data_IF_228549333631
#
_entry.id   IF_228549333631
#
_cell.length_a   1.000
_cell.length_b   1.000
_cell.length_c   1.000
_cell.angle_alpha   90.00
_cell.angle_beta   90.00
_cell.angle_gamma   90.00
#
_symmetry.space_group_name_H-M   'P 1'
#
loop_
_entity.id
_entity.type
_entity.pdbx_description
1 polymer ?
#
# COMPACT_ATOMS: atom_id res chain seq x y z
N UNK A 1 26.36 -23.93 11.82
CA UNK A 1 26.40 -23.13 10.76
C UNK A 1 25.56 -22.05 10.41
N UNK A 2 26.20 -20.75 9.65
CA UNK A 2 25.57 -19.54 9.90
C UNK A 2 24.96 -19.44 8.89
N UNK A 3 23.65 -19.12 8.01
CA UNK A 3 22.85 -19.24 7.08
C UNK A 3 22.91 -17.75 6.17
N UNK A 4 23.48 -16.74 7.05
CA UNK A 4 23.39 -15.72 6.42
C UNK A 4 23.01 -14.58 7.14
N UNK A 5 23.04 -13.47 6.93
CA UNK A 5 21.91 -11.67 7.66
C UNK A 5 21.22 -11.39 6.67
N UNK A 6 20.16 -11.01 6.92
CA UNK A 6 19.63 -9.79 6.67
C UNK A 6 19.45 -8.74 7.18
N UNK A 7 18.96 -7.31 6.21
CA UNK A 7 18.85 -6.10 7.37
C UNK A 7 17.68 -5.63 6.28
N UNK A 8 17.10 -4.36 7.29
CA UNK A 8 15.88 -4.67 7.11
C UNK A 8 14.66 -4.93 7.64
N UNK A 9 13.31 -4.12 8.02
CA UNK A 9 12.25 -4.70 8.96
C UNK A 9 11.24 -5.06 8.02
N UNK A 10 10.87 -4.49 6.89
CA UNK A 10 9.73 -4.10 5.99
C UNK A 10 9.86 -5.41 5.00
N UNK A 11 11.06 -5.77 4.61
CA UNK A 11 11.12 -6.83 3.07
C UNK A 11 11.21 -8.42 3.77
N UNK A 12 10.78 -9.49 3.04
CA UNK A 12 10.88 -11.08 2.88
C UNK A 12 12.51 -11.31 2.51
N UNK A 13 13.01 -12.27 3.36
CA UNK A 13 14.30 -12.75 2.88
C UNK A 13 13.87 -14.61 3.11
N UNK A 14 15.07 -15.02 2.14
CA UNK A 14 14.92 -16.38 2.33
C UNK A 14 16.47 -16.76 2.43
N UNK A 15 16.70 -18.07 2.76
CA UNK A 15 18.08 -18.70 3.06
C UNK A 15 18.15 -20.43 2.59
N UNK A 16 18.93 -20.91 1.85
CA UNK A 16 19.02 -22.06 1.63
C UNK A 16 19.55 -22.96 2.39
N UNK A 17 19.04 -23.82 3.74
CA UNK A 17 19.08 -24.40 4.42
C UNK A 17 20.15 -25.72 4.28
N UNK A 18 19.64 -26.45 3.00
CA UNK A 18 20.23 -27.43 2.70
C UNK A 18 21.67 -27.89 2.65
N UNK A 19 22.38 -27.07 2.75
CA UNK A 19 24.13 -27.57 3.03
C UNK A 19 24.32 -27.60 4.71
N UNK A 20 23.26 -27.36 5.42
CA UNK A 20 23.22 -27.14 6.90
C UNK A 20 22.47 -28.57 7.06
N UNK A 21 21.30 -29.14 7.03
CA UNK A 21 20.92 -30.15 7.42
C UNK A 21 21.26 -31.36 7.35
N UNK A 22 20.99 -32.20 8.78
CA UNK A 22 21.43 -33.28 9.25
C UNK A 22 19.97 -34.36 9.16
N UNK A 23 20.62 -35.48 9.29
CA UNK A 23 19.49 -36.51 9.45
C UNK A 23 18.88 -36.47 11.08
N UNK A 24 17.87 -36.40 11.03
CA UNK A 24 17.15 -36.35 12.92
C UNK A 24 16.92 -34.70 12.98
N UNK A 25 16.82 -34.57 14.09
CA UNK A 25 16.39 -33.13 14.43
C UNK A 25 17.45 -32.12 14.01
N UNK A 26 16.79 -30.91 13.88
CA UNK A 26 17.62 -30.01 13.10
C UNK A 26 17.22 -28.74 14.19
N UNK A 27 18.00 -27.68 14.61
CA UNK A 27 17.65 -26.82 15.36
C UNK A 27 18.26 -25.17 14.36
N UNK A 28 17.38 -24.58 14.63
CA UNK A 28 16.96 -23.28 13.89
C UNK A 28 17.20 -22.34 14.49
N UNK A 29 18.54 -21.35 14.63
CA UNK A 29 18.29 -20.02 15.76
C UNK A 29 18.30 -18.83 14.75
N UNK A 30 17.61 -18.05 14.78
CA UNK A 30 17.19 -16.89 15.30
C UNK A 30 17.78 -15.88 15.73
N UNK A 31 18.48 -15.01 15.20
CA UNK A 31 19.24 -13.51 16.22
C UNK A 31 18.47 -12.30 15.73
N UNK A 32 17.79 -11.83 16.29
CA UNK A 32 17.31 -10.04 15.96
C UNK A 32 17.95 -9.09 16.71
N UNK A 33 18.57 -8.41 15.80
CA UNK A 33 18.79 -7.10 16.53
C UNK A 33 18.36 -5.77 16.23
N UNK A 34 16.96 -5.11 17.39
CA UNK A 34 16.73 -3.71 16.71
C UNK A 34 16.54 -3.11 17.77
N UNK A 35 17.23 -1.19 17.02
CA UNK A 35 17.17 -0.58 18.11
C UNK A 35 16.12 0.29 18.15
N UNK A 36 15.06 -0.07 17.33
CA UNK A 36 13.66 0.18 17.67
C UNK A 36 13.74 2.09 16.83
N UNK A 37 13.70 2.96 17.45
CA UNK A 37 13.92 4.06 16.75
C UNK A 37 15.18 5.33 17.55
N UNK A 38 16.42 4.28 17.68
CA UNK A 38 17.29 4.64 17.67
C UNK A 38 18.05 4.68 16.15
N UNK A 39 19.08 5.52 15.30
CA UNK A 39 19.24 5.00 14.49
C UNK A 39 18.41 5.80 12.88
N UNK A 40 19.26 5.54 11.91
CA UNK A 40 18.21 5.88 10.36
C UNK A 40 17.60 4.99 9.69
N UNK A 41 17.50 3.76 10.17
CA UNK A 41 16.42 2.51 9.44
C UNK A 41 15.04 2.76 9.52
N UNK A 42 14.89 2.53 8.27
CA UNK A 42 13.00 2.52 8.51
C UNK A 42 12.18 1.58 9.64
N UNK A 43 11.36 2.38 10.24
CA UNK A 43 10.57 2.15 11.48
C UNK A 43 9.50 2.17 11.71
N UNK A 44 8.90 2.61 10.85
CA UNK A 44 7.35 3.22 10.78
C UNK A 44 7.03 4.10 11.78
N UNK A 45 5.84 4.18 12.53
CA UNK A 45 5.86 4.90 13.65
C UNK A 45 5.73 4.19 15.35
N UNK A 46 6.91 3.36 14.79
CA UNK A 46 7.05 2.37 16.26
C UNK A 46 8.08 3.40 17.04
N UNK A 47 8.20 3.59 18.39
CA UNK A 47 8.83 4.33 19.31
C UNK A 47 9.16 3.48 20.40
N UNK A 48 10.75 3.96 21.66
CA UNK A 48 10.41 3.54 22.62
C UNK A 48 9.70 4.29 23.62
N UNK A 49 8.95 5.35 23.50
CA UNK A 49 8.18 5.92 24.19
C UNK A 49 6.79 6.68 23.63
N UNK A 50 5.66 5.52 23.18
CA UNK A 50 4.98 5.52 22.63
C UNK A 50 4.00 7.13 23.25
N UNK A 51 3.59 7.83 22.26
CA UNK A 51 2.61 9.05 22.53
C UNK A 51 1.86 9.50 21.17
N UNK A 52 1.29 10.48 21.55
CA UNK A 52 0.13 10.78 19.91
C UNK A 52 0.19 9.99 18.92
N UNK A 53 0.62 10.31 17.83
CA UNK A 53 0.56 9.42 16.69
C UNK A 53 1.74 8.25 16.44
N UNK A 54 2.67 8.14 17.93
CA UNK A 54 3.67 7.25 18.17
C UNK A 54 3.19 6.25 18.79
N UNK A 55 3.30 4.62 18.47
CA UNK A 55 2.91 3.77 18.83
C UNK A 55 4.21 2.67 19.50
N UNK A 56 3.43 1.42 20.26
CA UNK A 56 4.51 0.67 20.76
C UNK A 56 5.18 -0.49 20.05
N UNK A 57 6.52 -0.52 20.31
CA UNK A 57 7.34 -0.81 18.84
C UNK A 57 7.24 -2.51 19.51
N UNK A 58 8.13 -3.28 18.26
CA UNK A 58 7.87 -4.56 18.00
C UNK A 58 9.15 -4.70 17.54
N UNK A 59 9.90 -6.24 18.35
CA UNK A 59 11.24 -6.53 17.93
C UNK A 59 11.17 -8.17 17.68
N UNK A 60 11.59 -8.52 16.56
CA UNK A 60 11.75 -10.03 16.36
C UNK A 60 10.79 -9.95 14.81
N UNK A 61 10.66 -11.39 14.40
CA UNK A 61 9.96 -11.38 13.16
C UNK A 61 8.30 -11.56 13.42
N UNK A 62 8.12 -10.17 12.67
CA UNK A 62 6.66 -10.83 12.65
C UNK A 62 5.88 -10.28 11.88
N UNK A 63 6.08 -11.62 10.67
CA UNK A 63 5.22 -12.11 9.61
C UNK A 63 5.54 -13.66 9.74
N UNK A 64 4.83 -14.01 8.78
CA UNK A 64 5.16 -15.90 8.67
C UNK A 64 6.23 -16.03 8.37
N UNK A 65 6.79 -17.40 9.18
CA UNK A 65 8.17 -18.01 8.80
C UNK A 65 7.62 -19.22 8.19
N UNK A 66 8.11 -19.94 7.13
CA UNK A 66 7.97 -21.48 6.53
C UNK A 66 8.92 -21.95 5.92
N UNK A 67 8.94 -23.13 5.66
CA UNK A 67 10.47 -23.93 5.23
C UNK A 67 9.52 -24.60 3.92
N UNK A 68 10.21 -24.48 2.37
CA UNK A 68 9.93 -25.02 1.51
C UNK A 68 10.55 -25.97 0.50
N UNK A 69 10.12 -26.92 0.84
CA UNK A 69 11.25 -27.89 -0.24
C UNK A 69 10.55 -27.75 -1.45
N UNK A 70 11.87 -27.43 -2.23
CA UNK A 70 12.04 -27.13 -3.71
C UNK A 70 12.99 -27.40 -4.59
N UNK A 71 12.46 -28.03 -6.12
CA UNK A 71 13.65 -28.69 -6.78
C UNK A 71 14.78 -28.32 -6.82
N UNK A 72 16.13 -28.77 -6.97
CA UNK A 72 17.07 -27.98 -7.37
C UNK A 72 17.02 -26.73 -8.25
N UNK A 73 16.12 -27.01 -9.65
CA UNK A 73 15.72 -26.05 -10.84
C UNK A 73 14.20 -25.75 -10.30
N UNK A 74 14.33 -24.48 -9.91
CA UNK A 74 13.13 -24.28 -9.45
C UNK A 74 12.78 -22.52 -9.83
N UNK A 75 11.39 -22.53 -10.10
CA UNK A 75 10.89 -21.04 -10.02
C UNK A 75 10.84 -20.22 -8.76
N UNK A 76 11.46 -19.29 -8.76
CA UNK A 76 11.68 -18.83 -7.32
C UNK A 76 10.73 -17.74 -6.83
N UNK A 77 10.46 -17.36 -8.42
CA UNK A 77 9.45 -15.37 -8.16
C UNK A 77 8.77 -15.11 -9.48
N UNK A 78 7.66 -14.89 -9.68
CA UNK A 78 6.53 -14.01 -10.49
C UNK A 78 6.81 -13.26 -10.58
N UNK A 79 6.65 -12.14 -11.35
CA UNK A 79 5.99 -10.82 -11.46
C UNK A 79 5.10 -10.48 -12.88
N UNK A 80 3.52 -10.39 -12.29
CA UNK A 80 3.00 -10.55 -13.42
C UNK A 80 2.46 -8.52 -14.18
N UNK A 81 3.04 -8.24 -15.05
CA UNK A 81 2.58 -6.20 -14.93
C UNK A 81 2.00 -6.22 -16.30
N UNK A 82 0.48 -6.15 -16.17
CA UNK A 82 -0.07 -5.59 -17.34
C UNK A 82 0.36 -4.56 -18.08
N UNK A 83 0.15 -4.50 -19.37
CA UNK A 83 -0.51 -3.27 -20.05
C UNK A 83 -1.40 -3.40 -21.00
N UNK A 84 -2.64 -2.24 -20.58
CA UNK A 84 -3.86 -2.64 -21.35
C UNK A 84 -3.99 -1.81 -22.05
N UNK A 85 -2.84 -0.87 -22.81
CA UNK A 85 -2.85 -0.34 -24.09
C UNK A 85 -2.26 -1.25 -25.33
N UNK A 86 -1.87 -2.06 -24.77
CA UNK A 86 -1.07 -3.16 -25.72
C UNK A 86 -1.92 -4.77 -25.20
N UNK A 87 -2.90 -4.86 -24.36
CA UNK A 87 -3.45 -6.03 -24.13
C UNK A 87 -2.72 -6.93 -23.68
N UNK A 88 -1.73 -6.68 -23.32
CA UNK A 88 -0.21 -7.98 -22.81
C UNK A 88 -0.14 -8.16 -21.45
N UNK A 89 0.18 -9.18 -20.57
CA UNK A 89 0.42 -9.75 -19.43
C UNK A 89 2.04 -9.72 -20.08
N UNK A 90 3.25 -8.73 -19.58
CA UNK A 90 4.86 -9.39 -19.06
C UNK A 90 4.82 -10.05 -18.12
N UNK A 91 5.09 -11.66 -18.47
CA UNK A 91 5.12 -12.40 -17.18
C UNK A 91 7.07 -12.50 -16.94
N UNK A 92 7.51 -11.82 -15.80
CA UNK A 92 8.80 -12.04 -15.29
C UNK A 92 9.29 -13.36 -14.67
N UNK A 93 10.13 -13.87 -14.59
CA UNK A 93 10.24 -15.33 -13.82
C UNK A 93 11.62 -15.32 -13.14
N UNK A 94 11.94 -14.99 -11.53
CA UNK A 94 13.44 -15.45 -11.58
C UNK A 94 12.90 -17.14 -10.98
N UNK A 95 14.60 -17.51 -11.14
CA UNK A 95 14.57 -19.34 -11.63
C UNK A 95 15.88 -19.15 -10.92
N UNK A 96 15.81 -20.51 -10.71
CA UNK A 96 17.42 -20.96 -9.90
C UNK A 96 17.83 -22.12 -9.96
N UNK A 97 18.88 -22.49 -10.67
CA UNK A 97 19.90 -23.80 -10.77
C UNK A 97 19.34 -24.34 -12.38
N UNK A 98 18.70 -23.42 -13.52
CA UNK A 98 18.65 -23.10 -14.41
C UNK A 98 20.08 -23.08 -15.36
N UNK A 99 19.95 -23.64 -16.65
CA UNK A 99 21.18 -23.72 -17.98
C UNK A 99 20.86 -23.30 -18.92
N UNK A 100 21.47 -22.70 -19.80
CA UNK A 100 21.15 -21.90 -21.22
C UNK A 100 20.39 -23.49 -21.78
N UNK A 101 19.08 -22.92 -22.76
CA UNK A 101 18.41 -23.27 -23.34
C UNK A 101 16.73 -23.98 -22.16
N UNK A 102 17.49 -23.75 -21.16
CA UNK A 102 15.98 -24.18 -20.18
C UNK A 102 15.01 -22.98 -20.92
N UNK A 103 13.52 -23.15 -20.36
CA UNK A 103 12.37 -22.38 -20.78
C UNK A 103 11.24 -22.36 -19.15
N UNK A 104 11.02 -21.30 -19.49
CA UNK A 104 9.76 -21.16 -18.88
C UNK A 104 8.16 -20.55 -19.75
N UNK A 105 7.37 -21.83 -19.26
CA UNK A 105 6.00 -21.69 -20.25
C UNK A 105 4.97 -21.15 -19.18
N UNK A 106 4.36 -20.44 -19.47
CA UNK A 106 3.19 -19.76 -18.68
C UNK A 106 1.82 -19.86 -19.45
N UNK A 107 0.50 -20.19 -19.24
CA UNK A 107 -0.15 -20.00 -19.23
C UNK A 107 -1.49 -19.37 -18.66
N UNK A 108 -2.26 -18.18 -19.25
CA UNK A 108 -3.00 -17.70 -18.80
C UNK A 108 -4.39 -18.69 -18.74
N UNK A 109 -5.35 -18.46 -17.73
CA UNK A 109 -6.48 -18.78 -17.54
C UNK A 109 -7.73 -18.16 -17.21
N UNK A 110 -9.09 -18.44 -17.51
CA UNK A 110 -9.69 -17.36 -16.84
C UNK A 110 -10.96 -18.70 -16.64
N UNK A 111 -11.60 -18.70 -15.68
CA UNK A 111 -12.16 -19.79 -15.12
C UNK A 111 -12.17 -21.44 -15.54
N UNK A 112 -10.71 -21.37 -15.07
CA UNK A 112 -10.45 -22.79 -15.97
C UNK A 112 -10.00 -22.80 -17.22
N UNK A 113 -10.27 -21.98 -18.50
CA UNK A 113 -10.48 -21.78 -19.41
C UNK A 113 -8.95 -21.34 -20.05
N UNK A 114 -8.43 -22.01 -20.70
CA UNK A 114 -6.92 -21.08 -21.62
C UNK A 114 -7.32 -19.97 -22.50
N UNK A 115 -6.39 -18.76 -22.44
CA UNK A 115 -6.97 -17.58 -22.66
C UNK A 115 -5.95 -17.35 -23.69
N UNK A 116 -4.06 -17.84 -23.27
CA UNK A 116 -2.89 -16.77 -23.63
C UNK A 116 -2.02 -18.27 -23.40
N UNK A 117 -1.28 -18.50 -23.91
CA UNK A 117 -0.16 -19.00 -23.70
C UNK A 117 0.83 -18.30 -24.63
N UNK A 118 2.53 -18.59 -23.77
CA UNK A 118 3.91 -17.86 -23.99
C UNK A 118 4.68 -18.85 -23.46
N UNK A 119 5.87 -18.90 -24.13
CA UNK A 119 6.90 -19.69 -23.82
C UNK A 119 8.42 -18.47 -24.04
N UNK A 120 8.97 -18.22 -23.20
CA UNK A 120 10.66 -17.72 -23.08
C UNK A 120 11.45 -19.19 -22.56
N UNK A 121 12.77 -17.85 -22.55
CA UNK A 121 13.92 -18.51 -22.51
C UNK A 121 13.92 -18.23 -20.69
N UNK A 122 14.34 -18.72 -19.84
CA UNK A 122 14.60 -18.64 -18.45
C UNK A 122 15.52 -17.65 -18.40
N UNK A 123 15.15 -16.43 -17.84
CA UNK A 123 15.93 -14.92 -17.75
C UNK A 123 14.81 -14.05 -19.19
N UNK A 124 14.40 -14.54 -19.77
CA UNK A 124 13.72 -13.39 -20.65
C UNK A 124 11.84 -13.41 -20.66
N UNK A 125 11.24 -12.36 -20.88
CA UNK A 125 10.11 -12.62 -19.74
C UNK A 125 9.06 -13.08 -21.38
N UNK A 126 7.94 -13.55 -20.35
CA UNK A 126 7.00 -14.30 -20.88
C UNK A 126 5.95 -12.93 -21.63
N UNK A 127 5.47 -12.97 -23.25
CA UNK A 127 4.42 -12.01 -22.93
C UNK A 127 3.44 -12.66 -24.07
N UNK A 128 1.74 -12.45 -22.93
CA UNK A 128 0.82 -13.13 -23.26
C UNK A 128 -0.29 -11.97 -23.60
N UNK A 129 -0.91 -12.04 -25.11
CA UNK A 129 -1.51 -11.29 -25.47
C UNK A 129 -3.02 -11.88 -24.74
N UNK A 130 -4.09 -10.95 -24.77
CA UNK A 130 -5.20 -11.25 -24.24
C UNK A 130 -6.29 -10.12 -25.54
N UNK A 131 -6.62 -10.75 -26.41
CA UNK A 131 -7.78 -10.08 -27.28
C UNK A 131 -8.87 -9.03 -26.54
N UNK A 132 -9.80 -9.30 -25.46
CA UNK A 132 -10.83 -8.78 -24.90
C UNK A 132 -10.48 -8.89 -23.68
N UNK A 133 -9.71 -8.57 -22.52
CA UNK A 133 -9.07 -8.58 -21.54
C UNK A 133 -10.35 -8.30 -20.10
N UNK A 134 -10.81 -8.70 -19.72
CA UNK A 134 -11.35 -8.49 -18.32
C UNK A 134 -10.74 -7.39 -17.91
N UNK A 135 -11.14 -6.87 -17.22
CA UNK A 135 -10.61 -5.56 -16.46
C UNK A 135 -10.56 -5.43 -14.82
N UNK A 136 -9.68 -5.34 -14.34
CA UNK A 136 -9.86 -5.34 -12.56
C UNK A 136 -10.10 -3.91 -12.23
N UNK A 137 -11.12 -3.76 -11.34
CA UNK A 137 -11.74 -2.42 -10.55
C UNK A 137 -11.93 -3.05 -9.40
N UNK A 138 -12.43 -1.94 -8.76
CA UNK A 138 -13.20 -2.05 -7.46
C UNK A 138 -14.16 -3.04 -7.54
N UNK A 139 -15.39 -2.36 -8.83
CA UNK A 139 -16.68 -3.23 -8.50
C UNK A 139 -16.03 -4.40 -9.03
N UNK A 140 -15.10 -5.02 -10.01
CA UNK A 140 -15.20 -5.90 -10.69
C UNK A 140 -13.61 -6.38 -10.70
N UNK A 141 -13.46 -7.19 -9.08
CA UNK A 141 -11.83 -7.46 -9.00
C UNK A 141 -11.45 -8.55 -10.12
N UNK A 142 -11.56 -8.52 -11.23
CA UNK A 142 -10.84 -10.11 -11.78
C UNK A 142 -9.75 -10.38 -11.77
N UNK A 143 -9.20 -11.46 -11.57
CA UNK A 143 -8.31 -11.73 -11.53
C UNK A 143 -7.86 -13.41 -12.46
N UNK A 144 -6.99 -13.26 -13.28
CA UNK A 144 -6.94 -14.15 -14.08
C UNK A 144 -6.05 -15.13 -13.24
N UNK A 145 -5.88 -16.28 -13.31
CA UNK A 145 -5.06 -17.25 -12.86
C UNK A 145 -3.92 -17.80 -13.84
N UNK A 146 -2.37 -17.92 -13.13
CA UNK A 146 -1.39 -18.57 -13.70
C UNK A 146 -1.07 -19.72 -13.85
N UNK A 147 -0.74 -20.78 -14.67
CA UNK A 147 -0.19 -21.84 -14.49
C UNK A 147 1.45 -21.74 -15.18
N UNK A 148 2.57 -22.16 -14.81
CA UNK A 148 3.68 -21.14 -14.71
C UNK A 148 4.58 -22.78 -14.52
N UNK A 149 5.65 -23.25 -15.76
CA UNK A 149 6.35 -24.71 -15.56
C UNK A 149 7.84 -23.96 -16.00
N UNK A 150 8.81 -24.70 -15.15
CA UNK A 150 10.05 -24.69 -15.36
C UNK A 150 10.27 -25.83 -16.38
N UNK A 151 11.13 -25.50 -17.51
CA UNK A 151 10.87 -27.01 -18.74
C UNK A 151 12.61 -27.14 -19.26
N UNK A 152 13.19 -28.31 -18.88
CA UNK A 152 14.60 -28.85 -19.38
C UNK A 152 14.25 -30.07 -20.00
N UNK A 153 15.07 -29.66 -21.25
CA UNK A 153 14.89 -31.02 -22.41
C UNK A 153 13.03 -31.94 -22.55
N UNK A 154 12.50 -30.67 -22.83
CA UNK A 154 11.08 -31.16 -22.42
C UNK A 154 10.71 -31.51 -22.10
N UNK A 155 10.91 -31.75 -20.62
CA UNK A 155 10.45 -32.03 -18.93
C UNK A 155 9.90 -30.97 -18.48
N UNK A 156 8.67 -30.94 -17.62
CA UNK A 156 8.48 -30.16 -16.67
C UNK A 156 9.63 -30.73 -15.44
N UNK A 157 10.34 -29.69 -14.88
CA UNK A 157 11.06 -29.87 -13.58
C UNK A 157 10.50 -29.08 -12.52
N UNK A 158 9.96 -27.68 -12.79
CA UNK A 158 8.99 -27.04 -11.80
C UNK A 158 7.78 -26.32 -12.39
N UNK A 159 7.16 -26.66 -10.97
CA UNK A 159 5.58 -25.93 -11.38
C UNK A 159 5.11 -25.27 -10.13
N UNK A 160 4.55 -23.44 -10.38
CA UNK A 160 4.33 -23.21 -9.72
C UNK A 160 2.50 -22.24 -10.17
N UNK A 161 1.81 -22.03 -9.84
CA UNK A 161 0.59 -21.12 -9.99
C UNK A 161 0.75 -19.77 -9.10
N UNK A 162 0.19 -18.90 -9.86
CA UNK A 162 0.18 -17.44 -9.57
C UNK A 162 -1.29 -16.89 -10.19
N UNK A 163 -1.19 -15.58 -9.81
CA UNK A 163 -2.47 -14.82 -10.57
C UNK A 163 -1.90 -13.48 -11.34
N UNK A 164 -2.90 -13.02 -12.41
CA UNK A 164 -2.73 -11.44 -12.70
C UNK A 164 -3.82 -10.95 -13.03
N UNK A 165 -4.05 -9.22 -12.71
CA UNK A 165 -4.93 -9.01 -13.15
C UNK A 165 -4.51 -7.61 -14.14
N UNK A 166 -5.44 -7.43 -15.22
CA UNK A 166 -5.55 -5.98 -16.18
C UNK A 166 -5.84 -5.08 -15.80
N UNK A 167 -5.48 -4.06 -15.52
CA UNK A 167 -5.44 -2.79 -15.16
C UNK A 167 -4.39 -1.60 -15.26
N UNK A 168 -4.80 -0.22 -15.74
CA UNK A 168 -3.92 0.81 -15.72
C UNK A 168 -4.36 2.23 -14.88
N UNK A 169 -3.47 2.33 -13.99
CA UNK A 169 -3.55 3.88 -13.15
C UNK A 169 -3.12 5.01 -14.01
N UNK A 170 -3.48 5.69 -14.25
CA UNK A 170 -2.96 7.00 -14.81
C UNK A 170 -3.63 8.49 -14.76
N UNK A 171 -3.32 9.83 -15.23
CA UNK A 171 -4.02 10.98 -14.63
C UNK A 171 -4.30 11.62 -16.10
N UNK A 172 -5.53 11.88 -15.96
CA UNK A 172 -5.91 12.58 -17.13
C UNK A 172 -6.89 13.94 -16.69
N UNK A 173 -7.00 14.86 -18.06
CA UNK A 173 -7.22 16.05 -17.92
C UNK A 173 -9.42 15.79 -18.06
N UNK A 174 -10.02 15.94 -17.05
CA UNK A 174 -11.67 16.20 -17.17
C UNK A 174 -12.21 16.92 -18.49
N UNK A 175 -13.42 17.33 -18.54
CA UNK A 175 -13.74 18.39 -19.47
C UNK A 175 -13.86 19.73 -18.72
N UNK A 176 -13.38 19.78 -17.38
CA UNK A 176 -13.14 20.93 -16.86
C UNK A 176 -11.80 21.35 -16.87
N UNK A 177 -10.87 20.23 -17.23
CA UNK A 177 -9.39 20.85 -17.69
C UNK A 177 -8.12 20.84 -16.42
N UNK A 178 -9.50 19.77 -15.25
CA UNK A 178 -9.12 19.39 -13.83
C UNK A 178 -8.26 17.89 -14.14
N UNK A 179 -7.11 17.86 -13.50
CA UNK A 179 -6.43 16.44 -13.57
C UNK A 179 -6.76 15.71 -12.51
N UNK A 180 -7.52 14.06 -13.41
CA UNK A 180 -8.25 13.37 -12.64
C UNK A 180 -6.98 12.10 -12.23
N UNK A 181 -7.50 11.35 -11.58
CA UNK A 181 -6.99 9.82 -11.23
C UNK A 181 -7.61 9.05 -11.93
N UNK A 182 -7.20 7.90 -13.18
CA UNK A 182 -7.60 7.05 -13.76
C UNK A 182 -7.67 5.90 -13.00
N UNK A 183 -8.57 5.09 -13.54
CA UNK A 183 -8.52 3.74 -13.42
C UNK A 183 -8.84 3.17 -14.96
N UNK A 184 -8.43 2.25 -15.63
CA UNK A 184 -8.05 1.76 -16.64
C UNK A 184 -9.02 3.34 -18.11
N UNK A 185 -7.98 3.79 -18.04
CA UNK A 185 -8.57 5.22 -18.72
C UNK A 185 -9.65 6.32 -18.23
N UNK A 186 -10.50 5.40 -17.26
CA UNK A 186 -11.90 6.29 -16.89
C UNK A 186 -11.13 7.14 -15.41
N UNK A 187 -11.91 8.53 -15.50
CA UNK A 187 -11.73 9.05 -14.23
C UNK A 187 -12.14 8.24 -12.82
N UNK A 188 -11.23 8.12 -11.99
CA UNK A 188 -12.59 7.70 -10.46
C UNK A 188 -11.50 8.27 -9.96
N UNK A 189 -12.93 8.47 -8.86
CA UNK A 189 -12.38 9.53 -7.40
C UNK A 189 -12.15 8.30 -6.12
N UNK A 190 -10.58 7.99 -6.33
CA UNK A 190 -10.32 7.43 -4.91
C UNK A 190 -10.80 7.99 -3.52
N UNK A 191 -11.68 7.33 -2.84
CA UNK A 191 -11.87 7.42 -1.25
C UNK A 191 -12.01 6.48 -0.60
N UNK A 192 -10.83 6.68 0.48
CA UNK A 192 -10.88 5.24 1.72
C UNK A 192 -10.21 6.27 2.37
N UNK A 193 -9.99 5.08 3.75
CA UNK A 193 -9.41 5.54 4.99
C UNK A 193 -7.67 5.43 4.84
N UNK A 194 -7.40 6.45 5.60
CA UNK A 194 -5.77 5.86 6.63
C UNK A 194 -6.16 4.67 7.20
N UNK A 195 -5.18 3.91 7.16
CA UNK A 195 -4.97 2.39 7.82
C UNK A 195 -3.93 1.81 7.97
N UNK A 196 -3.45 1.56 9.58
CA UNK A 196 -1.85 1.94 10.38
C UNK A 196 -1.98 0.14 10.43
N UNK A 197 -2.76 -0.61 10.25
CA UNK A 197 -2.70 -1.99 10.79
C UNK A 197 -1.65 -1.79 11.94
N UNK A 198 -2.59 -1.58 13.14
CA UNK A 198 -1.90 -2.10 14.33
C UNK A 198 -3.13 -3.00 15.11
N UNK A 199 -3.14 -4.02 15.82
CA UNK A 199 -3.30 -4.83 16.77
C UNK A 199 -3.63 -4.64 18.25
N UNK A 200 -4.49 -4.89 18.74
CA UNK A 200 -4.00 -4.90 20.63
C UNK A 200 -3.44 -5.95 20.89
N UNK A 201 -3.30 -6.74 20.26
CA UNK A 201 -2.95 -8.23 20.69
C UNK A 201 -1.73 -8.59 19.78
N UNK A 202 -1.27 -8.43 18.71
CA UNK A 202 -0.13 -8.20 18.32
C UNK A 202 0.40 -7.16 18.03
N UNK A 203 0.19 -5.86 17.84
CA UNK A 203 0.86 -4.70 17.37
C UNK A 203 0.90 -4.35 16.23
N UNK A 204 2.07 -5.38 15.61
CA UNK A 204 2.06 -5.10 13.89
C UNK A 204 1.46 -6.65 13.15
N UNK A 205 0.76 -7.47 14.26
CA UNK A 205 0.97 -8.48 13.33
C UNK A 205 -0.66 -8.84 13.98
N UNK A 206 -1.51 -8.80 12.59
CA UNK A 206 -2.95 -9.33 13.02
C UNK A 206 -2.98 -10.94 13.67
N UNK A 207 -4.16 -11.09 14.39
CA UNK A 207 -3.79 -12.57 14.99
C UNK A 207 -4.70 -13.80 14.33
N UNK A 208 -5.00 -13.20 13.05
CA UNK A 208 -5.72 -14.22 12.12
C UNK A 208 -5.65 -13.61 10.44
N UNK A 209 -5.58 -14.35 9.85
CA UNK A 209 -5.94 -14.05 8.18
C UNK A 209 -7.19 -13.32 8.22
N UNK A 210 -8.10 -14.44 8.52
CA UNK A 210 -9.66 -13.22 8.70
C UNK A 210 -9.52 -11.63 9.07
N UNK A 211 -8.54 -11.89 10.59
CA UNK A 211 -8.15 -10.55 10.74
C UNK A 211 -7.86 -9.52 9.78
N UNK A 212 -6.60 -10.11 8.78
CA UNK A 212 -6.26 -9.31 7.32
C UNK A 212 -7.20 -9.08 6.77
N UNK A 213 -8.37 -9.60 6.26
CA UNK A 213 -9.45 -9.29 5.62
C UNK A 213 -10.71 -8.95 6.28
N UNK A 214 -11.00 -8.49 7.54
CA UNK A 214 -11.78 -8.21 7.95
C UNK A 214 -11.77 -6.44 8.24
N UNK A 215 -10.48 -5.07 8.34
CA UNK A 215 -10.53 -4.70 8.27
C UNK A 215 -11.24 -4.12 6.66
N UNK A 216 -10.11 -4.39 5.62
CA UNK A 216 -10.63 -4.21 3.82
C UNK A 216 -12.01 -5.00 4.00
N UNK A 217 -12.36 -5.92 4.29
CA UNK A 217 -13.98 -5.80 3.94
C UNK A 217 -14.82 -5.26 4.53
N UNK A 218 -14.62 -4.62 5.81
CA UNK A 218 -15.34 -3.33 6.39
C UNK A 218 -15.51 -2.10 5.90
N UNK A 219 -13.73 -1.72 5.34
CA UNK A 219 -13.83 -0.71 4.78
C UNK A 219 -14.81 -0.38 3.21
N UNK A 220 -14.64 -1.82 2.51
CA UNK A 220 -15.68 -2.04 1.54
C UNK A 220 -16.72 -1.64 1.60
N UNK A 221 -17.50 -2.76 2.52
CA UNK A 221 -18.97 -2.54 3.13
C UNK A 221 -19.32 -0.68 3.59
N UNK A 222 -18.32 0.03 4.22
CA UNK A 222 -18.25 1.41 4.36
C UNK A 222 -18.73 1.94 2.61
N UNK A 223 -18.55 1.32 2.03
CA UNK A 223 -18.73 2.09 0.55
C UNK A 223 -17.07 2.52 0.19
N UNK A 224 -16.61 2.84 0.82
CA UNK A 224 -15.03 2.90 0.20
C UNK A 224 -14.03 2.19 -1.02
N UNK A 225 -13.54 2.79 -1.85
CA UNK A 225 -12.60 1.95 -2.66
C UNK A 225 -11.57 1.81 -2.82
N UNK A 226 -10.91 2.59 -1.47
CA UNK A 226 -9.29 2.62 -1.99
C UNK A 226 -9.09 2.81 -0.45
N UNK A 227 -7.78 1.97 -0.15
CA UNK A 227 -7.10 2.40 1.46
C UNK A 227 -5.66 2.83 1.23
N UNK A 228 -5.19 3.36 2.50
CA UNK A 228 -4.16 4.49 2.00
C UNK A 228 -3.26 3.21 3.32
N UNK A 229 -2.06 2.65 3.11
CA UNK A 229 -1.56 2.26 3.87
C UNK A 229 -0.48 2.76 4.72
N UNK A 230 -0.80 3.59 5.85
CA UNK A 230 0.14 4.20 6.36
C UNK A 230 1.52 3.86 7.35
N UNK A 231 2.57 3.95 6.36
CA UNK A 231 3.42 4.38 6.81
C UNK A 231 3.70 2.78 7.59
N UNK A 232 3.70 1.93 6.97
CA UNK A 232 3.63 0.35 7.09
C UNK A 232 3.62 -0.46 5.73
N UNK A 233 4.19 -1.84 5.83
CA UNK A 233 4.25 -3.01 4.70
C UNK A 233 3.65 -3.69 5.43
N UNK A 234 2.44 -4.49 5.05
CA UNK A 234 2.00 -5.51 5.08
C UNK A 234 2.22 -6.75 4.87
N UNK A 235 1.89 -7.92 5.73
CA UNK A 235 2.33 -9.79 5.00
C UNK A 235 1.38 -9.14 3.21
N UNK A 236 2.30 -10.37 2.53
CA UNK A 236 1.74 -10.03 0.86
C UNK A 236 0.23 -10.94 0.87
N UNK A 237 -0.14 -11.63 2.04
CA UNK A 237 -1.50 -11.90 2.17
C UNK A 237 -2.77 -10.85 2.64
N UNK A 238 -2.40 -9.48 2.64
CA UNK A 238 -3.44 -8.50 3.15
C UNK A 238 -3.07 -7.74 1.61
N UNK A 239 -2.50 -7.76 0.96
CA UNK A 239 -2.45 -7.34 -0.46
C UNK A 239 -3.18 -8.42 -1.41
N UNK A 240 -2.95 -9.41 -1.40
CA UNK A 240 -3.65 -10.64 -1.82
C UNK A 240 -5.38 -10.13 -1.39
N UNK A 241 -5.56 -10.05 -0.51
CA UNK A 241 -6.94 -9.81 -0.52
C UNK A 241 -7.43 -8.68 -0.73
N UNK A 242 -6.63 -7.70 -0.71
CA UNK A 242 -7.17 -6.23 -1.70
C UNK A 242 -7.34 -6.50 -3.38
N UNK A 243 -6.49 -7.20 -4.09
CA UNK A 243 -6.69 -7.85 -5.01
C UNK A 243 -7.77 -8.32 -5.41
N UNK A 244 -8.17 -9.57 -4.43
CA UNK A 244 -9.74 -10.12 -4.64
C UNK A 244 -10.58 -9.56 -4.50
N UNK A 245 -10.74 -8.50 -3.10
CA UNK A 245 -12.00 -7.82 -3.24
C UNK A 245 -11.81 -6.95 -3.76
N UNK A 246 -11.24 -6.34 -4.56
CA UNK A 246 -11.26 -4.88 -5.25
C UNK A 246 -10.77 -3.58 -4.63
N UNK A 247 -9.92 -3.67 -3.51
CA UNK A 247 -9.35 -2.62 -2.59
C UNK A 247 -8.17 -1.98 -3.14
N UNK A 248 -8.42 -0.36 -4.14
CA UNK A 248 -7.18 0.13 -4.13
C UNK A 248 -6.24 0.31 -3.02
N UNK A 249 -5.06 0.17 -3.41
CA UNK A 249 -4.14 0.64 -2.08
C UNK A 249 -2.89 2.00 -2.76
N UNK A 250 -2.88 2.75 -1.54
CA UNK A 250 -1.87 4.09 -1.95
C UNK A 250 -0.88 3.29 -0.92
N UNK A 251 0.59 2.64 -0.73
CA UNK A 251 1.43 1.86 0.21
C UNK A 251 2.54 3.10 0.27
N UNK A 252 2.82 3.58 1.53
CA UNK A 252 3.67 4.11 1.76
C UNK A 252 4.80 3.89 2.34
N UNK A 253 5.75 4.29 2.05
CA UNK A 253 7.35 4.05 2.35
C UNK A 253 7.53 4.15 3.97
N UNK A 254 7.90 2.76 5.14
CA UNK A 254 7.83 3.14 6.20
C UNK A 254 9.00 4.86 6.40
N UNK A 255 8.84 5.13 7.68
CA UNK A 255 9.36 6.45 7.63
C UNK A 255 10.53 6.02 8.39
N UNK A 256 11.73 6.79 8.73
CA UNK A 256 13.25 7.00 9.16
C UNK A 256 13.87 7.84 9.39
N UNK A 257 14.74 7.75 10.01
CA UNK A 257 15.69 9.21 10.31
C UNK A 257 14.69 10.78 10.12
N UNK A 258 14.31 10.63 11.10
CA UNK A 258 13.61 11.48 11.65
C UNK A 258 14.35 12.78 11.91
N UNK A 259 15.69 12.58 12.77
CA UNK A 259 16.35 13.73 13.13
C UNK A 259 16.39 15.26 12.32
N UNK A 260 15.95 16.10 12.69
CA UNK A 260 16.27 17.95 11.66
C UNK A 260 15.10 17.93 10.62
N UNK A 261 13.89 17.29 11.68
CA UNK A 261 12.38 17.55 10.96
C UNK A 261 12.13 19.00 10.82
N UNK A 262 11.83 19.41 9.12
CA UNK A 262 11.47 21.00 9.11
C UNK A 262 10.28 21.22 8.23
N UNK A 263 9.18 20.75 9.01
CA UNK A 263 8.03 21.20 8.13
C UNK A 263 7.64 22.49 7.69
N UNK A 264 7.87 22.57 6.30
CA UNK A 264 7.60 24.04 5.72
C UNK A 264 5.88 23.93 5.49
N UNK A 265 5.18 22.53 4.95
CA UNK A 265 3.61 22.39 4.91
C UNK A 265 2.88 23.38 5.16
N UNK A 266 2.74 23.44 6.48
CA UNK A 266 1.81 24.00 7.50
C UNK A 266 1.73 25.79 7.16
N UNK A 267 2.76 26.39 6.02
CA UNK A 267 2.93 27.53 5.69
C UNK A 267 1.86 27.20 3.60
N UNK A 268 1.51 26.07 3.82
CA UNK A 268 0.27 26.01 2.76
C UNK A 268 0.73 26.62 1.24
N UNK A 269 2.29 25.86 1.44
CA UNK A 269 2.87 26.85 0.05
C UNK A 269 3.52 25.60 -0.71
N UNK A 270 4.34 26.29 -2.01
CA UNK A 270 5.65 24.33 -1.93
C UNK A 270 6.78 25.27 -1.52
N UNK A 271 7.16 24.27 -1.32
CA UNK A 271 8.81 24.18 -0.21
C UNK A 271 9.45 25.18 -1.23
N UNK A 272 10.31 25.94 -0.03
CA UNK A 272 11.76 26.86 -0.94
C UNK A 272 12.89 26.82 0.18
N UNK A 273 12.97 25.77 1.61
CA UNK A 273 13.90 26.26 2.05
C UNK A 273 14.94 24.95 1.53
N UNK A 274 15.65 24.30 2.58
CA UNK A 274 16.61 23.22 2.24
C UNK A 274 16.38 22.27 2.62
N UNK A 275 15.99 21.33 2.05
CA UNK A 275 15.82 19.72 2.49
C UNK A 275 17.24 18.91 3.36
N UNK A 276 16.34 18.42 4.27
CA UNK A 276 17.04 17.26 5.39
C UNK A 276 18.47 17.13 4.04
N UNK A 277 19.43 17.17 5.23
CA UNK A 277 20.50 16.01 4.44
C UNK A 277 20.90 14.98 5.04
N UNK A 278 20.57 13.53 4.71
CA UNK A 278 21.08 12.29 5.50
C UNK A 278 22.38 12.33 4.78
N UNK A 279 22.77 11.21 6.14
CA UNK A 279 24.19 10.71 6.13
C UNK A 279 24.31 9.49 4.98
N UNK A 280 25.83 9.14 4.19
CA UNK A 280 25.44 8.45 2.97
C UNK A 280 24.74 6.95 3.56
N UNK A 281 25.16 6.45 4.26
CA UNK A 281 24.53 5.49 5.17
C UNK A 281 22.72 5.54 5.23
N UNK A 282 22.48 6.53 5.75
CA UNK A 282 21.41 6.35 5.91
C UNK A 282 20.50 6.55 4.52
N UNK A 283 20.89 7.34 3.58
CA UNK A 283 20.30 7.54 2.10
C UNK A 283 20.63 6.24 1.20
N UNK A 284 21.88 5.07 1.73
CA UNK A 284 22.01 3.77 0.96
C UNK A 284 20.86 3.10 1.63
N UNK A 285 20.79 2.95 3.28
CA UNK A 285 19.63 1.95 3.69
C UNK A 285 18.06 2.42 3.22
N UNK A 286 17.43 3.86 2.98
CA UNK A 286 16.39 4.44 2.56
C UNK A 286 16.24 3.69 0.94
N UNK A 287 17.39 3.91 0.40
CA UNK A 287 17.29 3.43 -1.19
C UNK A 287 17.04 1.70 -1.56
N UNK A 288 17.78 1.44 -0.52
CA UNK A 288 17.92 -0.16 -0.61
C UNK A 288 16.73 -1.12 -0.17
N UNK A 289 16.33 -0.39 0.67
CA UNK A 289 14.92 -0.94 1.62
C UNK A 289 13.31 -0.40 0.73
N UNK A 290 13.45 0.62 0.05
CA UNK A 290 12.15 1.12 -0.73
C UNK A 290 12.18 0.40 -2.11
N UNK A 291 13.75 0.43 -2.74
CA UNK A 291 13.60 -0.41 -3.79
C UNK A 291 12.81 -2.41 -3.38
N UNK A 292 13.37 -2.60 -2.37
CA UNK A 292 13.40 -4.18 -2.05
C UNK A 292 11.31 -4.02 -1.59
N UNK A 293 11.22 -3.43 -0.91
CA UNK A 293 9.64 -2.89 -0.65
C UNK A 293 8.81 -3.11 -1.85
N UNK A 294 9.41 -2.24 -3.34
CA UNK A 294 8.88 -2.14 -4.42
C UNK A 294 8.49 -3.44 -5.19
N UNK A 295 10.00 -4.01 -5.13
CA UNK A 295 10.44 -4.80 -5.84
C UNK A 295 9.15 -6.93 -5.14
N UNK A 296 9.33 -6.88 -4.02
CA UNK A 296 8.27 -7.51 -3.23
C UNK A 296 6.42 -7.12 -3.66
N UNK A 297 5.71 -6.11 -3.75
CA UNK A 297 4.85 -5.66 -3.71
C UNK A 297 4.30 -5.30 -4.81
N UNK A 298 5.47 -4.82 -6.32
CA UNK A 298 5.17 -5.01 -7.87
C UNK A 298 3.84 -5.52 -8.37
N UNK A 299 4.07 -7.21 -7.66
CA UNK A 299 3.40 -8.15 -8.17
C UNK A 299 1.69 -8.09 -8.27
N UNK A 300 1.65 -7.27 -6.61
CA UNK A 300 -0.19 -7.09 -6.71
C UNK A 300 -0.92 -6.02 -7.38
N UNK A 301 -2.17 -5.98 -8.14
CA UNK A 301 -2.67 -5.48 -8.83
C UNK A 301 -3.27 -4.27 -8.01
N UNK A 302 -3.76 -3.93 -6.80
CA UNK A 302 -4.30 -3.57 -6.19
C UNK A 302 -3.90 -1.78 -5.64
N UNK A 303 -2.26 -1.99 -5.77
CA UNK A 303 -1.56 -0.95 -5.22
C UNK A 303 -1.37 -0.11 -6.95
N UNK A 304 -1.98 0.76 -6.40
CA UNK A 304 -2.06 2.21 -7.30
C UNK A 304 -1.05 3.32 -7.44
N UNK A 305 -1.14 3.31 -6.34
CA UNK A 305 0.45 4.57 -5.49
C UNK A 305 1.13 4.14 -5.06
N UNK A 306 2.59 4.62 -5.12
CA UNK A 306 3.71 5.06 -4.28
C UNK A 306 3.75 5.77 -3.65
N UNK A 307 4.08 6.03 -2.30
CA UNK A 307 4.16 7.42 -1.66
C UNK A 307 5.89 7.07 -0.84
N UNK A 308 7.06 7.87 -1.35
CA UNK A 308 8.10 7.76 -0.51
C UNK A 308 8.07 8.37 0.80
N UNK A 309 7.84 9.64 1.18
CA UNK A 309 7.34 10.20 2.08
C UNK A 309 5.77 11.09 2.64
N UNK A 310 5.55 10.76 3.88
CA UNK A 310 4.70 11.55 5.11
C UNK A 310 5.50 12.67 5.91
N UNK A 311 4.48 14.06 5.72
CA UNK A 311 4.62 15.13 6.57
C UNK A 311 5.94 15.85 7.22
N UNK A 312 7.01 15.55 5.87
CA UNK A 312 8.27 16.06 5.87
C UNK A 312 8.66 15.22 6.85
N UNK A 313 8.61 13.71 7.36
CA UNK A 313 9.17 13.03 8.28
C UNK A 313 10.45 12.02 7.41
N UNK A 314 11.74 12.65 7.99
CA UNK A 314 12.61 12.26 7.19
C UNK A 314 12.97 12.35 5.63
N UNK A 315 11.86 13.50 5.54
CA UNK A 315 11.83 13.98 3.90
C UNK A 315 12.93 14.51 3.21
N UNK A 316 13.81 14.01 1.88
CA UNK A 316 14.99 14.03 1.56
C UNK A 316 15.25 13.70 0.20
N UNK A 317 15.79 14.38 -0.35
CA UNK A 317 15.62 14.55 -2.45
C UNK A 317 15.02 14.35 -2.81
N UNK A 318 13.41 14.94 -2.34
CA UNK A 318 11.94 14.21 -2.69
C UNK A 318 11.98 14.50 -4.49
N UNK A 319 12.50 15.19 -4.75
CA UNK A 319 12.38 15.25 -6.59
C UNK A 319 13.14 13.97 -7.19
N UNK A 320 14.61 13.83 -6.82
CA UNK A 320 15.06 12.85 -7.14
C UNK A 320 14.37 11.38 -6.71
N UNK A 321 14.01 11.01 -5.41
CA UNK A 321 13.14 10.03 -5.26
C UNK A 321 12.15 9.94 -5.68
N UNK A 322 11.27 10.60 -6.20
CA UNK A 322 10.28 10.48 -6.26
C UNK A 322 10.29 10.23 -8.18
N UNK A 323 10.83 10.73 -9.08
CA UNK A 323 11.26 10.54 -10.07
C UNK A 323 12.11 8.67 -10.44
N UNK A 324 13.18 8.83 -9.70
CA UNK A 324 13.37 7.25 -9.54
C UNK A 324 12.23 6.08 -9.61
N UNK A 325 11.50 6.64 -8.43
CA UNK A 325 10.59 5.45 -7.64
C UNK A 325 9.11 5.41 -9.07
N UNK A 326 9.30 6.83 -9.86
CA UNK A 326 8.16 6.35 -11.31
C UNK A 326 9.14 5.54 -12.71
N UNK A 327 10.54 5.78 -12.33
CA UNK A 327 11.46 5.15 -13.44
C UNK A 327 11.51 3.79 -12.99
N UNK A 328 11.57 3.48 -11.99
CA UNK A 328 11.86 1.66 -11.51
C UNK A 328 10.60 1.68 -11.75
N UNK A 329 9.26 1.75 -11.22
CA UNK A 329 8.16 1.11 -11.59
C UNK A 329 6.99 2.25 -12.21
N UNK A 330 7.31 2.69 -14.06
CA UNK A 330 6.22 3.14 -14.28
C UNK A 330 4.84 2.76 -14.14
N UNK A 331 4.26 1.53 -13.65
CA UNK A 331 2.80 1.53 -14.15
C UNK A 331 2.15 1.76 -12.67
N UNK A 332 2.76 2.69 -12.02
CA UNK A 332 1.91 3.50 -10.78
C UNK A 332 2.16 4.63 -11.06
N UNK A 333 1.66 5.15 -10.02
CA UNK A 333 1.56 6.74 -9.59
C UNK A 333 2.52 7.20 -8.61
N UNK A 334 2.40 8.20 -8.17
CA UNK A 334 4.04 8.56 -7.63
C UNK A 334 2.97 9.72 -6.68
N UNK A 335 2.72 9.64 -5.74
CA UNK A 335 2.52 10.68 -4.74
C UNK A 335 4.01 11.27 -3.83
N UNK A 336 4.72 12.13 -4.14
CA UNK A 336 5.68 12.40 -3.75
C UNK A 336 6.04 12.70 -2.36
N UNK A 337 4.86 13.07 -1.16
CA UNK A 337 5.47 13.45 0.06
C UNK A 337 3.77 13.73 0.00
N UNK A 338 3.17 12.57 0.73
CA UNK A 338 1.79 12.96 1.45
C UNK A 338 1.89 13.86 2.47
N UNK A 339 0.90 15.42 2.85
CA UNK A 339 1.20 16.26 3.03
C UNK A 339 2.63 16.35 3.57
N UNK A 340 3.85 16.83 2.75
CA UNK A 340 4.30 16.96 3.42
C UNK A 340 4.86 18.15 2.88
N UNK A 341 6.36 18.60 2.80
CA UNK A 341 6.79 19.74 1.69
C UNK A 341 6.47 19.73 0.73
N UNK A 342 5.68 20.50 -0.14
CA UNK A 342 5.00 20.34 -1.23
C UNK A 342 6.40 20.70 -2.52
N UNK A 343 6.32 19.87 -3.56
CA UNK A 343 7.45 19.94 -4.62
C UNK A 343 7.14 19.97 -5.66
N UNK A 344 7.36 20.68 -7.63
CA UNK A 344 6.76 20.52 -8.22
C UNK A 344 7.60 19.02 -8.99
N UNK A 345 6.67 17.63 -8.47
CA UNK A 345 7.46 16.19 -9.22
C UNK A 345 6.22 15.25 -8.72
N UNK A 346 6.34 13.94 -8.87
CA UNK A 346 5.38 13.22 -9.19
C UNK A 346 4.21 13.37 -9.86
N UNK A 347 3.37 12.71 -9.71
CA UNK A 347 1.90 12.42 -10.35
C UNK A 347 1.18 13.13 -9.18
N UNK A 348 1.27 13.90 -8.45
CA UNK A 348 0.35 14.18 -7.43
C UNK A 348 0.60 15.45 -6.59
N UNK A 349 -0.02 16.03 -6.56
CA UNK A 349 0.05 17.11 -5.02
C UNK A 349 -0.99 17.09 -3.85
N UNK A 350 -0.32 16.03 -2.84
CA UNK A 350 -1.00 16.06 -1.76
C UNK A 350 -1.29 16.48 -0.47
N UNK A 351 -2.05 17.01 -0.47
CA UNK A 351 -2.62 17.81 1.42
C UNK A 351 -2.93 17.42 2.81
N UNK A 352 -2.95 17.77 3.58
CA UNK A 352 -3.00 16.93 4.72
C UNK A 352 -3.94 18.55 5.23
N UNK A 353 -4.97 18.43 6.17
CA UNK A 353 -5.82 19.38 6.81
C UNK A 353 -6.74 19.02 7.72
N UNK A 354 -6.53 19.00 8.93
CA UNK A 354 -7.44 18.73 9.70
C UNK A 354 -8.51 19.94 10.79
N UNK A 355 -9.53 19.74 10.99
CA UNK A 355 -10.10 18.46 10.63
C UNK A 355 -11.08 17.90 9.54
N UNK A 356 -11.53 19.18 9.12
CA UNK A 356 -12.31 18.93 7.61
C UNK A 356 -11.31 19.60 6.58
N UNK A 357 -11.46 18.61 5.66
CA UNK A 357 -11.51 19.13 3.91
C UNK A 357 -11.09 20.36 3.63
N UNK A 358 -9.94 20.86 3.43
CA UNK A 358 -9.50 22.26 2.56
C UNK A 358 -8.34 21.88 1.52
N UNK A 359 -9.29 22.88 0.65
CA UNK A 359 -8.12 22.79 -0.58
C UNK A 359 -7.38 24.55 -0.61
N UNK A 360 -6.16 24.24 -0.30
CA UNK A 360 -5.69 25.70 0.60
C UNK A 360 -4.30 26.28 -0.94
N UNK A 361 -3.66 24.91 -1.41
CA UNK A 361 -3.14 24.73 -2.69
C UNK A 361 -3.34 24.22 -3.70
N UNK A 362 -3.37 24.59 -5.57
CA UNK A 362 -4.09 23.42 -6.03
C UNK A 362 -2.77 23.42 -7.63
N UNK A 363 -2.22 22.12 -8.28
CA UNK A 363 -1.78 22.44 -9.42
C UNK A 363 -2.63 22.05 -10.24
N UNK A 364 -2.59 23.28 -11.83
CA UNK A 364 -3.10 22.61 -12.70
C UNK A 364 -3.11 21.51 -13.03
N UNK A 365 -1.54 20.91 -12.82
CA UNK A 365 -0.75 19.81 -13.99
C UNK A 365 -0.79 18.54 -13.00
N UNK A 366 -0.89 18.42 -12.10
CA UNK A 366 -0.93 17.34 -11.37
C UNK A 366 -2.38 17.06 -10.66
N UNK A 367 -3.16 15.82 -10.47
CA UNK A 367 -3.50 15.27 -9.65
C UNK A 367 -3.92 16.66 -8.22
N UNK A 368 -4.60 16.87 -7.91
CA UNK A 368 -4.75 17.33 -6.47
C UNK A 368 -5.35 16.27 -5.42
N UNK A 369 -4.69 15.85 -4.57
CA UNK A 369 -5.46 14.89 -3.72
C UNK A 369 -5.50 15.39 -2.20
N UNK A 370 -6.19 15.19 -1.10
CA UNK A 370 -6.33 15.45 0.48
C UNK A 370 -6.10 14.00 0.71
N UNK A 371 -4.26 13.94 1.37
CA UNK A 371 -4.04 12.68 1.80
C UNK A 371 -4.39 12.10 2.79
N UNK A 372 -5.20 13.16 3.74
CA UNK A 372 -5.40 12.93 5.21
C UNK A 372 -6.34 14.25 5.73
N UNK A 373 -7.81 13.93 6.30
CA UNK A 373 -8.43 14.70 7.08
C UNK A 373 -9.42 14.11 7.78
N UNK A 374 -9.85 14.71 8.46
CA UNK A 374 -10.99 14.66 9.73
C UNK A 374 -10.28 13.69 10.90
N UNK A 375 -10.19 13.01 11.38
CA UNK A 375 -9.94 12.77 13.17
C UNK A 375 -10.53 12.58 14.00
N UNK A 376 -11.95 12.20 13.51
CA UNK A 376 -13.37 12.46 14.64
C UNK A 376 -13.25 11.26 16.06
N UNK A 377 -12.76 11.58 16.81
CA UNK A 377 -12.83 11.60 18.48
C UNK A 377 -13.89 10.44 18.96
N UNK A 378 -14.05 9.54 19.40
CA UNK A 378 -15.06 9.04 20.18
C UNK A 378 -14.57 7.86 20.92
N UNK A 379 -14.64 8.59 22.35
CA UNK A 379 -13.56 7.67 23.66
C UNK A 379 -15.01 6.52 23.48
N UNK A 380 -14.55 5.21 23.38
CA UNK A 380 -15.50 4.40 24.07
C UNK A 380 -14.70 3.57 25.25
N UNK A 381 -15.36 3.72 26.46
CA UNK A 381 -14.61 3.23 28.27
C UNK A 381 -14.16 1.16 27.67
N UNK A 382 -15.22 0.68 27.01
CA UNK A 382 -14.89 -0.93 27.18
C UNK A 382 -13.73 -1.14 26.29
N UNK A 383 -13.36 -0.57 25.12
CA UNK A 383 -12.49 -0.96 23.86
C UNK A 383 -11.08 -0.05 24.31
N UNK A 384 -10.47 0.77 24.92
CA UNK A 384 -9.55 1.50 25.00
C UNK A 384 -8.28 0.64 25.28
N UNK A 385 -7.15 1.32 24.64
CA UNK A 385 -5.49 0.51 24.81
C UNK A 385 -5.38 1.36 26.73
N UNK A 386 -5.64 2.31 26.95
CA UNK A 386 -5.40 3.00 28.04
C UNK A 386 -6.46 3.83 28.41
N UNK A 387 -6.78 3.96 29.59
CA UNK A 387 -8.10 4.64 30.32
C UNK A 387 -8.29 6.49 30.22
N UNK A 388 -7.12 6.92 30.50
CA UNK A 388 -7.26 8.18 30.98
C UNK A 388 -6.38 8.98 30.05
N UNK A 389 -5.60 8.44 29.11
CA UNK A 389 -4.67 9.29 28.33
C UNK A 389 -5.45 8.63 26.77
N UNK A 390 -6.19 9.47 25.98
CA UNK A 390 -7.26 9.60 24.89
C UNK A 390 -7.28 10.43 23.76
N UNK A 391 -6.64 10.72 22.53
CA UNK A 391 -7.30 12.30 21.62
C UNK A 391 -7.76 11.92 20.46
N UNK A 392 -8.09 12.63 19.82
CA UNK A 392 -8.48 12.63 18.44
C UNK A 392 -8.27 14.70 18.20
N UNK A 393 -8.32 14.75 16.78
CA UNK A 393 -8.34 16.18 15.97
C UNK A 393 -9.65 17.14 16.50
N UNK A 394 -10.68 16.18 16.68
CA UNK A 394 -12.22 16.78 17.60
C UNK A 394 -12.80 15.46 18.24
N UNK A 395 -13.55 15.93 19.07
CA UNK A 395 -14.30 14.96 19.72
C UNK A 395 -15.52 14.93 20.15
N UNK A 396 -16.21 14.12 20.37
CA UNK A 396 -17.76 13.83 20.25
C UNK A 396 -17.70 12.48 21.71
N UNK A 397 -19.51 12.53 22.04
CA UNK A 397 -19.64 11.58 22.74
C UNK A 397 -20.05 10.52 22.40
N UNK A 398 -21.17 11.00 21.51
CA UNK A 398 -22.19 9.69 20.77
C UNK A 398 -21.88 9.38 19.38
N UNK A 399 -21.45 8.46 19.20
CA UNK A 399 -21.75 7.64 17.35
C UNK A 399 -22.62 8.36 16.46
N UNK A 400 -23.51 8.92 16.65
CA UNK A 400 -24.28 9.95 15.97
C UNK A 400 -23.90 11.40 15.92
N UNK A 401 -23.00 12.10 16.74
CA UNK A 401 -22.47 13.33 16.95
C UNK A 401 -21.06 12.98 15.65
N UNK A 402 -20.54 11.71 16.07
CA UNK A 402 -19.45 11.39 14.94
C UNK A 402 -19.88 11.34 13.05
N UNK A 403 -21.17 10.76 13.24
CA UNK A 403 -21.55 10.47 12.13
C UNK A 403 -22.22 11.80 11.47
N UNK A 404 -23.05 12.58 12.31
CA UNK A 404 -23.35 13.78 11.78
C UNK A 404 -22.17 14.76 11.48
N UNK A 405 -20.84 14.73 11.81
CA UNK A 405 -20.00 15.38 11.91
C UNK A 405 -19.29 14.97 10.71
N UNK A 406 -18.94 13.73 10.37
CA UNK A 406 -18.43 12.74 9.19
C UNK A 406 -19.01 13.64 7.78
N UNK A 407 -20.65 13.38 7.96
CA UNK A 407 -21.50 13.86 6.83
C UNK A 407 -20.90 15.62 6.57
N UNK A 408 -21.33 16.32 7.43
CA UNK A 408 -20.46 17.63 6.67
C UNK A 408 -18.98 17.79 6.39
N UNK A 409 -18.18 16.85 6.75
CA UNK A 409 -16.68 17.10 6.10
C UNK A 409 -17.07 16.15 5.27
N UNK A 410 -17.98 15.00 4.27
CA UNK A 410 -18.47 14.52 3.59
C UNK A 410 -18.94 15.49 2.05
N UNK A 411 -20.15 16.26 3.01
CA UNK A 411 -20.78 17.06 2.03
C UNK A 411 -19.33 18.26 1.47
N UNK A 412 -19.19 18.87 2.54
CA UNK A 412 -17.71 19.86 1.86
C UNK A 412 -16.63 19.19 0.97
N UNK A 413 -16.10 17.62 0.82
CA UNK A 413 -15.47 17.16 0.27
C UNK A 413 -16.18 17.60 -1.15
N UNK A 414 -17.19 17.10 -1.02
CA UNK A 414 -18.37 16.81 -2.44
C UNK A 414 -17.96 18.33 -2.87
N UNK A 415 -18.14 19.42 -2.21
CA UNK A 415 -18.20 20.91 -3.19
C UNK A 415 -16.71 20.77 -3.62
N UNK A 416 -15.50 20.63 -3.03
CA UNK A 416 -13.97 20.34 -3.12
C UNK A 416 -13.82 19.60 -4.30
N UNK A 417 -14.46 18.06 -4.63
CA UNK A 417 -14.05 17.71 -5.69
C UNK A 417 -14.73 18.53 -6.58
N UNK A 418 -15.42 19.29 -7.00
CA UNK A 418 -16.04 20.28 -8.05
C UNK A 418 -14.59 21.21 -8.41
N UNK A 419 -13.24 21.69 -7.22
CA UNK A 419 -12.98 22.88 -7.58
C UNK A 419 -11.58 22.05 -7.38
N UNK A 420 -11.13 20.87 -7.85
CA UNK A 420 -9.94 19.90 -7.88
C UNK A 420 -9.62 18.65 -7.44
N UNK A 421 -10.35 18.34 -6.09
CA UNK A 421 -9.54 17.65 -5.64
C UNK A 421 -10.13 16.25 -6.70
N UNK A 422 -9.12 14.97 -7.03
CA UNK A 422 -9.02 14.09 -6.94
C UNK A 422 -8.92 12.61 -6.54
N UNK A 423 -8.83 12.71 -5.28
CA UNK A 423 -9.05 12.13 -3.97
C UNK A 423 -8.71 12.23 -2.91
N UNK A 424 -9.55 11.69 -1.76
CA UNK A 424 -9.41 11.90 -0.34
C UNK A 424 -9.37 10.54 0.37
N UNK A 425 -8.48 11.15 1.36
CA UNK A 425 -7.97 9.94 2.69
C UNK A 425 -8.78 10.27 3.94
N UNK A 426 -9.61 9.51 4.74
CA UNK A 426 -10.00 9.91 5.79
C UNK A 426 -9.36 9.42 6.86
N UNK A 427 -8.80 10.39 7.80
CA UNK A 427 -8.46 9.71 9.04
C UNK A 427 -9.26 9.10 10.44
N UNK A 428 -9.64 7.92 11.00
CA UNK A 428 -8.48 6.54 9.76
C UNK A 428 -10.10 5.45 10.32
N UNK A 429 -9.41 4.24 9.83
CA UNK A 429 -9.76 3.35 9.69
C UNK A 429 -10.37 2.62 11.17
N UNK A 430 -8.99 2.15 12.37
CA UNK A 430 -9.66 1.94 13.38
C UNK A 430 -8.66 2.75 14.82
N UNK A 431 -9.29 2.73 15.64
CA UNK A 431 -8.33 3.81 16.74
C UNK A 431 -6.77 2.54 16.67
N UNK A 432 -6.00 3.60 17.30
CA UNK A 432 -4.80 2.55 17.84
C UNK A 432 -4.28 3.26 18.70
N UNK A 433 -4.06 2.75 20.01
CA UNK A 433 -3.24 2.75 21.11
C UNK A 433 -4.52 4.35 21.57
N UNK A 434 -3.37 5.38 22.03
CA UNK A 434 -4.39 6.20 22.90
C UNK A 434 -4.88 7.02 21.47
N UNK A 435 -4.90 6.78 20.30
CA UNK A 435 -5.33 7.47 19.07
C UNK A 435 -6.75 6.87 18.81
N UNK A 436 -8.19 7.79 19.35
CA UNK A 436 -9.07 7.11 19.32
C UNK A 436 -10.17 8.02 18.41
N UNK A 437 -9.90 8.25 17.19
CA UNK A 437 -10.35 8.77 15.70
C UNK A 437 -10.63 7.76 14.64
N UNK A 438 -10.31 6.67 15.24
CA UNK A 438 -11.24 5.50 13.89
C UNK A 438 -12.96 5.39 13.89
N UNK A 439 -12.70 4.98 12.61
CA UNK A 439 -14.24 4.49 12.10
C UNK A 439 -14.99 3.65 13.25
N UNK A 440 -13.97 2.54 13.27
CA UNK A 440 -13.95 1.51 14.51
C UNK A 440 -12.98 1.39 15.60
N UNK A 441 -13.30 0.65 16.82
CA UNK A 441 -12.09 0.76 17.88
C UNK A 441 -11.29 -0.28 18.15
N UNK A 442 -9.97 0.43 18.39
CA UNK A 442 -8.57 -0.46 17.71
C UNK A 442 -8.80 -2.02 18.14
N UNK A 443 -9.91 -2.23 19.07
CA UNK A 443 -9.69 -3.97 19.15
C UNK A 443 -11.21 -4.97 17.90
N UNK A 444 -11.70 -3.99 16.95
CA UNK A 444 -12.27 -4.11 16.01
C UNK A 444 -13.69 -4.56 16.80
N UNK A 445 -13.68 -4.69 17.67
CA UNK A 445 -15.58 -5.08 18.21
C UNK A 445 -16.52 -3.90 18.38
N UNK A 446 -16.30 -2.45 18.46
CA UNK A 446 -17.19 -1.74 18.28
C UNK A 446 -17.38 -0.79 16.88
N UNK A 447 -18.28 -0.55 16.12
CA UNK A 447 -18.07 0.20 15.21
C UNK A 447 -18.56 1.93 16.02
N UNK A 448 -18.20 2.79 15.50
CA UNK A 448 -18.30 4.54 16.33
C UNK A 448 -18.97 5.58 15.63
N UNK A 449 -19.65 4.65 14.30
CA UNK A 449 -20.66 5.31 13.39
C UNK A 449 -21.95 4.88 12.62
N UNK A 450 -23.03 5.39 12.44
CA UNK A 450 -24.04 4.42 11.52
C UNK A 450 -23.23 4.06 10.22
N UNK A 451 -23.51 2.60 10.23
CA UNK A 451 -22.56 2.14 8.69
C UNK A 451 -23.28 2.47 7.69
N UNK A 452 -24.49 2.20 7.73
CA UNK A 452 -25.87 2.59 6.77
C UNK A 452 -25.72 3.96 5.87
N UNK A 453 -25.47 4.87 6.52
CA UNK A 453 -25.27 6.56 7.10
C UNK A 453 -24.13 6.61 5.80
N UNK A 454 -22.69 6.10 6.35
CA UNK A 454 -21.66 6.46 5.62
C UNK A 454 -21.16 5.71 4.71
N UNK A 455 -22.24 4.68 4.72
CA UNK A 455 -21.62 3.44 2.90
C UNK A 455 -22.66 4.62 2.07
N UNK A 456 -23.89 4.83 2.22
CA UNK A 456 -24.56 5.88 1.37
C UNK A 456 -23.79 6.79 0.83
N UNK A 457 -23.15 7.65 1.68
CA UNK A 457 -22.13 9.02 1.37
C UNK A 457 -20.93 8.62 0.42
N UNK A 458 -20.26 7.52 1.34
CA UNK A 458 -18.83 7.05 0.66
C UNK A 458 -19.32 6.60 -0.85
N UNK A 459 -20.40 5.82 -1.36
CA UNK A 459 -20.21 5.33 -2.71
C UNK A 459 -21.04 6.60 -3.29
N UNK A 460 -21.26 7.69 -3.49
CA UNK A 460 -21.76 9.04 -3.31
C UNK A 460 -20.46 9.79 -4.20
N UNK A 461 -19.19 9.59 -3.19
CA UNK A 461 -18.15 10.44 -3.47
C UNK A 461 -17.50 9.33 -4.43
N UNK A 462 -17.66 8.21 -3.74
CA UNK A 462 -16.35 7.31 -4.97
C UNK A 462 -17.08 7.75 -6.69
N UNK A 463 -18.27 7.90 -6.79
CA UNK A 463 -19.23 7.94 -7.96
C UNK A 463 -18.99 9.65 -9.00
N UNK A 464 -18.87 10.63 -7.95
CA UNK A 464 -18.97 11.60 -8.25
C UNK A 464 -18.04 12.20 -9.55
N UNK A 465 -17.58 11.41 -10.26
CA UNK A 465 -16.52 11.50 -11.65
C UNK A 465 -17.32 11.01 -12.72
N UNK A 466 -18.71 10.23 -12.24
CA UNK A 466 -19.51 9.62 -12.95
C UNK A 466 -20.60 9.92 -13.10
N UNK A 467 -21.09 10.93 -12.60
CA UNK A 467 -22.30 11.37 -12.65
C UNK A 467 -22.23 13.19 -13.45
N UNK A 468 -20.78 13.31 -14.01
CA UNK A 468 -20.42 14.38 -14.93
C UNK A 468 -20.52 13.94 -16.46
N UNK A 469 -20.64 12.62 -16.25
CA UNK A 469 -20.83 12.23 -17.78
C UNK A 469 -22.27 12.11 -18.64
N UNK A 470 -23.21 12.40 -17.34
CA UNK A 470 -24.77 12.31 -17.46
C UNK A 470 -24.90 13.75 -18.42
#
# INVERSE_FOLDING_TARGET
VSLGRHEGGYTPFDFDVTPALQKGVNTLRVRVWDPTDDGYQPRGKQVKRPEVVWYTPVTGIWQTVWLEAVPQQHIRNVVATPDLDRRTFRIATATCGTQPGDRVEVTLLDDGGKVAEATALCGADAELYVASPKLWSPSSPHLYDLDIRLVRDGKVVDRVTSYAAMRKFSTAKDGKGIVRLCLNDEPLFQFGPLDQGWWPDGLYTAPTDEALAYDIEKTKEWGFNMIRKHIKVEPARWYWHCDRLGMIVWQDMPIGDQAGFNPQWQNKTYFTGEEKQRSATSEACYRKEWREIIDALRGFASIGVWVPFNEAWGQFKTVEIAEWTKSYDPTRLVNPASGGNHYLTGDMLDLHNYPDPSLYLYDANRATVLGEYGGIGLVMKEHLWEPDRNWGYVSFSTPEQVTDEYEKYAAKLGELIGRGFSAAVYTQTTDVEIEVNGLMTYDRKAVKVDEARIRKINEKICNSLNEEKR
#
